data_IF_745992701917
#
_entry.id   IF_745992701917
#
_cell.length_a   1.000
_cell.length_b   1.000
_cell.length_c   1.000
_cell.angle_alpha   90.00
_cell.angle_beta   90.00
_cell.angle_gamma   90.00
#
_symmetry.space_group_name_H-M   'P 1'
#
loop_
_entity.id
_entity.type
_entity.pdbx_description
1 polymer ?
#
# COMPACT_ATOMS: atom_id res chain seq x y z
N UNK A 1 -27.62 7.11 12.03
CA UNK A 1 -26.83 7.23 12.65
C UNK A 1 -26.03 5.73 11.84
N UNK A 2 -26.83 4.48 11.53
CA UNK A 2 -26.13 3.55 10.97
C UNK A 2 -25.91 3.60 9.82
N UNK A 3 -26.52 4.78 9.11
CA UNK A 3 -25.66 4.96 7.33
C UNK A 3 -24.71 5.64 7.82
N UNK A 4 -24.32 6.62 8.55
CA UNK A 4 -22.91 7.07 8.04
C UNK A 4 -21.66 5.83 8.46
N UNK A 5 -22.34 5.30 9.33
CA UNK A 5 -21.73 3.80 9.92
C UNK A 5 -21.37 3.05 8.84
N UNK A 6 -22.17 3.14 8.00
CA UNK A 6 -22.25 1.94 6.84
C UNK A 6 -21.51 2.71 5.95
N UNK A 7 -21.34 4.06 5.51
CA UNK A 7 -20.51 4.38 4.20
C UNK A 7 -19.37 4.62 4.75
N UNK A 8 -18.66 4.57 6.42
CA UNK A 8 -17.46 4.58 6.53
C UNK A 8 -17.04 3.46 6.38
N UNK A 9 -17.52 2.10 6.47
CA UNK A 9 -16.96 0.84 6.45
C UNK A 9 -16.65 0.72 4.75
N UNK A 10 -17.81 1.03 4.24
CA UNK A 10 -17.33 0.65 3.05
C UNK A 10 -16.37 1.25 2.07
N UNK A 11 -16.58 2.34 2.46
CA UNK A 11 -15.10 3.48 1.89
C UNK A 11 -13.78 2.58 2.44
N UNK A 12 -13.14 2.31 3.78
CA UNK A 12 -12.33 1.47 4.31
C UNK A 12 -12.00 0.58 3.51
N UNK A 13 -12.79 -0.15 3.38
CA UNK A 13 -12.97 -1.52 2.53
C UNK A 13 -12.61 -0.95 0.90
N UNK A 14 -13.04 -0.30 0.36
CA UNK A 14 -12.61 0.03 -0.82
C UNK A 14 -11.08 0.72 -0.92
N UNK A 15 -10.78 1.37 0.03
CA UNK A 15 -9.32 1.90 0.48
C UNK A 15 -8.67 0.71 0.38
N UNK A 16 -9.05 -0.03 1.72
CA UNK A 16 -8.11 -1.51 1.39
C UNK A 16 -7.84 -2.17 -0.20
N UNK A 17 -8.51 -2.38 -0.38
CA UNK A 17 -8.79 -2.87 -1.48
C UNK A 17 -7.67 -1.93 -2.58
N UNK A 18 -7.56 -0.71 -2.54
CA UNK A 18 -7.20 0.28 -3.76
C UNK A 18 -5.63 -0.01 -3.38
N UNK A 19 -5.21 -0.16 -1.80
CA UNK A 19 -3.50 -0.17 -1.69
C UNK A 19 -3.60 -1.31 -2.33
N UNK A 20 -4.45 -2.43 -1.86
CA UNK A 20 -3.18 -3.92 -2.05
C UNK A 20 -3.34 -3.82 -3.46
N UNK A 21 -4.22 -3.27 -4.68
CA UNK A 21 -4.18 -3.00 -6.09
C UNK A 21 -2.91 -2.54 -6.40
N UNK A 22 -2.78 -1.02 -5.97
CA UNK A 22 -1.80 -0.60 -5.94
C UNK A 22 -0.31 -1.42 -5.60
N UNK A 23 0.21 -1.98 -4.71
CA UNK A 23 1.12 -2.73 -4.00
C UNK A 23 1.35 -3.71 -4.84
N UNK A 24 0.52 -4.62 -5.72
CA UNK A 24 0.99 -5.38 -6.08
C UNK A 24 1.12 -5.04 -7.82
N UNK A 25 0.87 -4.38 -8.30
CA UNK A 25 1.30 -3.11 -9.14
C UNK A 25 2.47 -2.70 -8.86
N UNK A 26 3.22 -2.06 -8.09
CA UNK A 26 4.39 -1.61 -7.90
C UNK A 26 4.97 -2.64 -7.77
N UNK A 27 4.69 -3.79 -7.11
CA UNK A 27 5.64 -5.10 -7.12
C UNK A 27 5.99 -5.55 -8.40
N UNK A 28 4.96 -5.77 -9.10
CA UNK A 28 5.59 -6.38 -10.28
C UNK A 28 6.18 -5.65 -11.49
N UNK A 29 6.21 -4.21 -10.99
CA UNK A 29 6.73 -3.14 -12.00
C UNK A 29 8.29 -3.29 -11.77
N UNK A 30 8.83 -3.59 -9.84
CA UNK A 30 9.92 -3.32 -9.60
C UNK A 30 10.23 -5.21 -10.10
N UNK A 31 10.10 -5.81 -9.93
CA UNK A 31 10.29 -7.63 -10.58
C UNK A 31 10.50 -7.02 -11.98
N UNK A 32 9.69 -6.52 -12.90
CA UNK A 32 10.23 -6.96 -14.16
C UNK A 32 11.43 -6.15 -14.31
N UNK A 33 12.08 -4.87 -13.64
CA UNK A 33 12.90 -4.26 -13.72
C UNK A 33 14.12 -4.80 -13.46
N UNK A 34 14.23 -5.77 -12.42
CA UNK A 34 14.86 -6.40 -11.68
C UNK A 34 15.40 -6.06 -10.71
N UNK A 35 14.64 -5.61 -9.89
CA UNK A 35 15.02 -4.55 -8.52
C UNK A 35 13.98 -6.03 -7.73
N UNK A 36 15.16 -5.71 -6.33
CA UNK A 36 13.91 -6.42 -5.13
C UNK A 36 13.19 -5.94 -4.43
N UNK A 37 11.98 -6.35 -4.75
CA UNK A 37 11.19 -5.47 -5.04
C UNK A 37 10.64 -5.53 -2.89
N UNK A 38 10.76 -6.21 -2.38
CA UNK A 38 10.35 -6.40 -0.88
C UNK A 38 11.07 -5.25 -0.60
N UNK A 39 12.70 -5.51 -0.70
CA UNK A 39 13.92 -4.16 -0.18
C UNK A 39 13.31 -2.97 -0.20
N UNK A 40 12.69 -3.08 -1.56
CA UNK A 40 12.56 -1.36 -2.27
C UNK A 40 11.40 -0.62 -1.51
N UNK A 41 10.32 -1.56 -1.35
CA UNK A 41 8.65 -1.60 -0.68
C UNK A 41 8.76 -0.83 0.85
N UNK A 42 9.58 -2.21 1.15
CA UNK A 42 9.84 -1.69 2.93
C UNK A 42 10.82 -0.56 2.86
N UNK A 43 11.96 -0.34 2.77
CA UNK A 43 12.61 1.23 2.01
C UNK A 43 12.11 2.16 2.04
N UNK A 44 10.59 2.00 0.98
CA UNK A 44 9.56 3.11 0.75
C UNK A 44 9.20 3.64 1.93
N UNK A 45 8.56 2.58 2.41
CA UNK A 45 7.52 2.47 3.89
C UNK A 45 8.28 2.94 4.85
N UNK A 46 9.22 3.05 5.21
CA UNK A 46 10.24 3.54 6.12
C UNK A 46 10.35 4.90 5.83
N UNK A 47 11.00 5.20 5.17
CA UNK A 47 11.94 6.73 4.76
C UNK A 47 10.75 7.26 4.07
N UNK A 48 9.87 7.30 3.55
CA UNK A 48 9.01 8.04 2.66
C UNK A 48 9.76 8.53 1.30
N UNK A 49 10.45 8.21 1.40
CA UNK A 49 11.70 8.86 -0.09
C UNK A 49 11.36 7.90 -1.22
N UNK A 50 10.25 8.44 -2.52
CA UNK A 50 9.20 7.73 -3.44
C UNK A 50 10.77 7.66 -4.74
N UNK A 51 11.88 7.80 -4.32
CA UNK A 51 12.93 7.49 -5.29
C UNK A 51 13.70 5.56 -4.43
N UNK A 52 13.07 4.82 -3.49
CA UNK A 52 13.14 3.75 -3.50
C UNK A 52 12.42 2.85 -4.85
N UNK A 53 11.22 3.35 -5.21
CA UNK A 53 10.39 2.67 -6.44
C UNK A 53 10.97 3.64 -7.59
N UNK A 54 10.89 2.10 -8.68
CA UNK A 54 11.02 2.91 -9.70
C UNK A 54 10.02 3.20 -10.60
N UNK A 55 10.32 4.31 -11.41
CA UNK A 55 9.44 5.11 -12.23
C UNK A 55 8.48 4.28 -13.19
N UNK A 56 8.90 3.09 -13.47
CA UNK A 56 8.34 1.73 -14.55
C UNK A 56 6.75 2.01 -14.24
N UNK A 57 6.49 1.73 -15.62
CA UNK A 57 4.89 1.48 -15.55
C UNK A 57 3.92 2.95 -14.44
N UNK A 58 4.98 3.24 -14.26
CA UNK A 58 4.33 4.81 -12.97
C UNK A 58 4.11 4.19 -11.34
N UNK A 59 4.77 3.35 -11.60
CA UNK A 59 4.79 2.83 -9.94
C UNK A 59 5.00 3.64 -8.90
N UNK A 60 6.20 4.54 -9.28
CA UNK A 60 6.54 5.66 -7.92
C UNK A 60 4.86 6.56 -8.01
N UNK A 61 4.42 7.08 -8.92
CA UNK A 61 3.49 7.83 -8.77
C UNK A 61 2.42 6.99 -7.95
N UNK A 62 1.89 5.41 -8.43
CA UNK A 62 0.92 5.18 -7.46
C UNK A 62 1.57 4.66 -6.09
N UNK A 63 2.84 4.41 -5.91
CA UNK A 63 2.95 4.21 -4.41
C UNK A 63 2.45 5.50 -3.66
N UNK A 64 2.89 6.42 -4.53
CA UNK A 64 2.64 8.07 -3.40
C UNK A 64 1.23 8.10 -2.97
N UNK A 65 0.16 7.20 -3.28
CA UNK A 65 -1.43 7.81 -2.95
C UNK A 65 -1.22 6.94 -2.36
N UNK A 66 -0.99 6.10 -1.51
CA UNK A 66 -1.18 5.16 -0.24
C UNK A 66 -0.41 6.18 0.70
N UNK A 67 -1.28 5.73 1.91
CA UNK A 67 -1.01 6.67 3.47
C UNK A 67 0.25 5.74 4.31
N UNK A 68 1.27 6.02 4.09
CA UNK A 68 2.79 4.82 5.51
C UNK A 68 1.68 4.55 6.22
N UNK A 69 0.90 5.33 7.26
CA UNK A 69 0.60 5.24 8.96
C UNK A 69 -0.72 4.14 8.55
N UNK A 70 -1.37 4.44 7.83
CA UNK A 70 -2.12 3.79 7.49
C UNK A 70 -1.74 2.10 7.25
N UNK A 71 -1.12 2.07 6.09
CA UNK A 71 -0.83 0.89 6.01
C UNK A 71 -0.33 -0.08 6.73
N UNK A 72 0.97 0.65 7.64
CA UNK A 72 1.55 0.14 8.91
C UNK A 72 0.43 -0.26 10.08
N UNK A 73 -0.58 0.32 10.14
CA UNK A 73 -1.29 -0.09 11.08
C UNK A 73 -2.43 -1.08 10.58
N UNK A 74 -2.33 -1.23 9.22
CA UNK A 74 -3.19 -2.77 8.80
C UNK A 74 -2.22 -3.70 8.81
N UNK A 75 -0.99 -3.92 8.32
CA UNK A 75 0.31 -4.87 8.40
C UNK A 75 0.36 -5.38 10.17
N UNK A 76 0.53 -3.93 11.23
CA UNK A 76 1.01 -4.72 12.38
C UNK A 76 -0.46 -5.64 12.79
N UNK A 77 -1.48 -4.80 12.50
CA UNK A 77 -2.91 -5.80 13.08
C UNK A 77 -2.94 -7.37 12.26
N UNK A 78 -2.58 -7.47 11.19
CA UNK A 78 -2.85 -8.62 10.28
C UNK A 78 -1.58 -9.20 10.83
N UNK A 79 -0.39 -8.68 11.06
CA UNK A 79 0.55 -9.70 11.94
C UNK A 79 -0.06 -10.68 12.83
N UNK A 80 -0.39 -9.22 14.03
CA UNK A 80 -0.57 -10.42 15.12
C UNK A 80 -1.70 -11.15 15.26
N UNK A 81 -2.38 -10.82 13.96
CA UNK A 81 -3.77 -11.82 13.56
C UNK A 81 -5.40 -10.95 14.04
N UNK A 82 -5.43 -9.31 14.32
CA UNK A 82 -6.51 -8.83 14.40
C UNK A 82 -7.12 -8.52 13.11
N UNK A 83 -8.14 -9.20 12.88
CA UNK A 83 -9.08 -8.90 11.98
C UNK A 83 -9.95 -8.11 11.80
N UNK A 84 -10.21 -7.52 10.53
CA UNK A 84 -10.92 -6.10 10.16
C UNK A 84 -12.25 -6.69 10.12
#
# INVERSE_FOLDING_TARGET
>A
MDFDKTMSFNFEKEKNARTQEILKEVYEALVEKGYNPINQIVGYILSGDPTHITSYKNARNKIRQIERDELLDKMVRNYIGLEE
#
